data_IF_009966914853
#
_entry.id   IF_009966914853
#
_cell.length_a   1.000
_cell.length_b   1.000
_cell.length_c   1.000
_cell.angle_alpha   90.00
_cell.angle_beta   90.00
_cell.angle_gamma   90.00
#
_symmetry.space_group_name_H-M   'P 1'
#
loop_
_entity.id
_entity.type
_entity.pdbx_description
1 polymer ?
#
# COMPACT_ATOMS: atom_id res chain seq x y z
N UNK A 1 -13.22 -10.88 -7.67
CA UNK A 1 -12.57 -9.84 -8.48
C UNK A 1 -11.84 -8.67 -7.84
N UNK A 2 -10.61 -7.67 -7.86
CA UNK A 2 -10.89 -6.59 -7.12
C UNK A 2 -9.55 -5.80 -8.14
N UNK A 3 -9.53 -4.31 -8.58
CA UNK A 3 -8.52 -3.82 -9.31
C UNK A 3 -7.91 -2.73 -8.53
N UNK A 4 -6.71 -3.18 -8.23
CA UNK A 4 -5.53 -1.86 -7.56
C UNK A 4 -4.71 -1.04 -8.49
N UNK A 5 -4.78 -0.07 -8.35
CA UNK A 5 -4.24 1.16 -8.77
C UNK A 5 -2.47 1.42 -7.31
N UNK A 6 -1.75 0.93 -7.75
CA UNK A 6 -0.53 2.09 -6.48
C UNK A 6 0.28 2.16 -6.89
N UNK A 7 0.99 2.88 -6.32
CA UNK A 7 2.56 3.68 -6.19
C UNK A 7 3.62 2.23 -6.54
N UNK A 8 4.59 2.75 -7.02
CA UNK A 8 5.84 1.60 -7.26
C UNK A 8 6.54 1.68 -6.40
N UNK A 9 6.71 2.65 -5.42
CA UNK A 9 7.90 2.45 -4.07
C UNK A 9 7.07 1.79 -2.74
N UNK A 10 7.64 1.37 -2.26
CA UNK A 10 8.11 0.01 -0.65
C UNK A 10 6.10 1.03 -0.28
N UNK A 11 5.43 2.02 -0.48
CA UNK A 11 4.57 1.99 0.40
C UNK A 11 2.70 1.25 -0.84
N UNK A 12 3.59 2.03 -1.77
CA UNK A 12 2.36 1.76 -2.69
C UNK A 12 2.65 0.11 -2.95
N UNK A 13 3.76 -0.44 -2.87
CA UNK A 13 3.96 -2.30 -3.16
C UNK A 13 3.39 -2.53 -1.76
N UNK A 14 3.35 -2.02 -0.40
CA UNK A 14 2.69 -2.30 0.58
C UNK A 14 1.20 -2.53 0.56
N UNK A 15 0.43 -1.86 -0.08
CA UNK A 15 -0.92 -1.56 -0.63
C UNK A 15 -1.20 -2.64 -1.21
N UNK A 16 -0.25 -3.57 -2.12
CA UNK A 16 -0.58 -4.53 -2.94
C UNK A 16 -0.15 -6.17 -2.34
N UNK A 17 0.98 -5.85 -1.30
CA UNK A 17 0.37 -6.84 -0.33
C UNK A 17 -0.69 -6.93 0.71
N UNK A 18 -0.98 -6.09 1.05
CA UNK A 18 -2.13 -5.82 1.59
C UNK A 18 -3.81 -6.64 0.61
N UNK A 19 -3.57 -5.85 -0.48
CA UNK A 19 -4.92 -6.74 -1.47
C UNK A 19 -4.68 -8.08 -1.63
N UNK A 20 -3.49 -8.91 -1.78
CA UNK A 20 -2.96 -10.15 -1.61
C UNK A 20 -3.38 -10.83 -0.97
N UNK A 21 -3.46 -10.25 0.65
CA UNK A 21 -3.61 -11.05 1.37
C UNK A 21 -4.96 -10.74 1.84
N UNK A 22 -5.64 -9.62 1.95
CA UNK A 22 -7.49 -9.44 2.16
C UNK A 22 -8.29 -10.55 0.90
N UNK A 23 -7.55 -10.12 -0.15
CA UNK A 23 -8.80 -11.11 -1.19
C UNK A 23 -8.54 -12.11 -1.88
N UNK A 24 -7.13 -12.82 -1.88
CA UNK A 24 -6.50 -13.27 -2.74
C UNK A 24 -5.39 -13.03 -3.38
N UNK A 25 -4.54 -13.55 -3.88
CA UNK A 25 -3.54 -13.63 -5.17
C UNK A 25 -4.43 -13.42 -6.31
N UNK A 26 -5.38 -14.48 -6.43
CA UNK A 26 -5.43 -15.01 -7.75
C UNK A 26 -6.88 -13.78 -8.09
N UNK A 27 -7.53 -13.33 -7.25
CA UNK A 27 -8.64 -12.27 -7.39
C UNK A 27 -8.42 -11.04 -7.39
N UNK A 28 -6.91 -10.58 -7.00
CA UNK A 28 -6.44 -8.88 -7.56
C UNK A 28 -5.92 -8.87 -8.66
N UNK A 29 -6.52 -7.88 -9.19
CA UNK A 29 -5.48 -7.54 -10.40
C UNK A 29 -4.50 -6.28 -9.88
N UNK A 30 -3.22 -6.01 -9.57
CA UNK A 30 -2.95 -4.55 -9.19
C UNK A 30 -2.03 -4.51 -10.45
N UNK A 31 -1.88 -2.74 -11.22
CA UNK A 31 -0.99 -1.61 -11.85
C UNK A 31 0.07 -0.78 -10.56
N UNK A 32 0.71 -1.00 -10.77
CA UNK A 32 1.83 -0.03 -10.15
C UNK A 32 2.38 0.77 -10.98
N UNK A 33 1.82 1.84 -10.46
CA UNK A 33 2.16 3.17 -11.70
C UNK A 33 2.78 4.33 -10.93
N UNK A 34 3.37 5.16 -11.77
CA UNK A 34 3.89 6.45 -11.41
C UNK A 34 3.03 7.37 -11.50
N UNK A 35 3.51 8.72 -10.86
CA UNK A 35 2.18 9.59 -11.40
C UNK A 35 2.37 10.31 -13.11
N UNK A 36 3.18 10.07 -14.17
CA UNK A 36 3.24 9.94 -15.01
C UNK A 36 2.08 9.50 -16.06
N UNK A 37 2.01 7.76 -15.17
CA UNK A 37 1.25 6.91 -16.02
C UNK A 37 -0.09 6.89 -15.20
N UNK A 38 -0.56 6.98 -13.79
CA UNK A 38 -1.68 6.31 -13.32
C UNK A 38 -2.98 6.93 -13.93
N UNK A 39 -2.88 8.10 -14.70
CA UNK A 39 -4.12 9.02 -14.92
C UNK A 39 -4.49 7.80 -16.24
N UNK A 40 -3.41 7.79 -17.38
CA UNK A 40 -3.57 6.89 -18.45
C UNK A 40 -4.00 5.24 -18.15
N UNK A 41 -3.52 5.03 -17.07
CA UNK A 41 -4.02 2.88 -16.98
C UNK A 41 -5.12 3.45 -16.13
N UNK A 42 -5.69 4.08 -15.48
CA UNK A 42 -7.12 4.07 -14.97
C UNK A 42 -7.86 4.51 -16.06
N UNK A 43 -7.85 5.47 -16.98
CA UNK A 43 -8.63 5.69 -18.25
C UNK A 43 -8.75 4.28 -19.16
N UNK A 44 -7.73 3.67 -19.13
CA UNK A 44 -7.48 2.57 -19.90
C UNK A 44 -8.36 1.22 -19.61
N UNK A 45 -8.67 1.34 -18.14
CA UNK A 45 -9.07 0.28 -17.75
C UNK A 45 -10.59 0.60 -17.69
N UNK A 46 -11.13 1.52 -17.13
CA UNK A 46 -12.63 2.20 -17.56
C UNK A 46 -12.88 1.89 -18.81
N UNK A 47 -12.16 2.19 -19.99
CA UNK A 47 -12.70 2.37 -21.59
C UNK A 47 -12.81 0.19 -21.51
N UNK A 48 -11.79 -0.46 -21.04
CA UNK A 48 -11.93 -1.94 -21.70
C UNK A 48 -12.62 -2.84 -20.85
N UNK A 49 -12.98 -2.27 -19.36
CA UNK A 49 -13.60 -3.23 -18.13
C UNK A 49 -15.23 -2.49 -18.57
N UNK A 50 -16.21 -2.90 -19.06
CA UNK A 50 -17.32 -3.20 -18.25
C UNK A 50 -18.35 -3.05 -17.30
N UNK A 51 -17.79 -4.21 -16.29
CA UNK A 51 -18.54 -4.64 -15.02
C UNK A 51 -18.27 -3.58 -13.95
N UNK A 52 -18.86 -2.58 -13.73
CA UNK A 52 -19.08 -1.65 -12.76
C UNK A 52 -18.83 -2.40 -11.65
N UNK A 53 -19.45 -3.34 -11.16
CA UNK A 53 -19.10 -4.31 -10.10
C UNK A 53 -17.99 -4.57 -9.00
N UNK A 54 -16.79 -4.63 -10.14
CA UNK A 54 -15.86 -4.78 -9.72
C UNK A 54 -14.96 -3.88 -8.89
N UNK A 55 -15.11 -3.67 -7.67
CA UNK A 55 -14.26 -2.84 -7.47
C UNK A 55 -12.80 -2.38 -6.91
N UNK A 56 -12.66 -0.50 -7.70
CA UNK A 56 -11.65 -0.30 -7.72
C UNK A 56 -10.38 -0.03 -6.83
N UNK A 57 -9.43 0.17 -6.27
CA UNK A 57 -8.91 0.32 -5.32
C UNK A 57 -7.62 1.62 -5.72
N UNK A 58 -7.58 2.74 -5.43
CA UNK A 58 -6.01 3.69 -5.59
C UNK A 58 -5.41 3.83 -4.78
N UNK A 59 -4.13 3.90 -4.46
CA UNK A 59 -3.94 3.85 -3.15
C UNK A 59 -2.30 4.53 -3.09
N UNK A 60 -1.93 5.52 -2.27
CA UNK A 60 -0.67 5.85 -1.88
C UNK A 60 -0.43 6.88 -3.68
N UNK A 61 -0.97 6.92 -4.19
CA UNK A 61 -1.15 7.55 -5.03
C UNK A 61 -2.46 8.98 -5.74
N UNK A 62 -2.53 9.49 -6.62
CA UNK A 62 -3.37 10.61 -6.64
C UNK A 62 -4.07 10.51 -8.49
N UNK A 63 -5.25 10.53 -8.85
CA UNK A 63 -5.10 10.83 -9.59
C UNK A 63 -5.89 12.20 -10.29
N UNK A 64 -5.57 12.75 -11.50
CA UNK A 64 -5.83 14.07 -11.81
C UNK A 64 -7.65 14.49 -11.58
N UNK A 65 -7.85 15.55 -11.89
CA UNK A 65 -9.14 16.28 -11.84
C UNK A 65 -10.64 15.02 -12.94
N UNK A 66 -9.88 15.20 -13.97
CA UNK A 66 -10.91 14.42 -14.93
C UNK A 66 -11.01 13.10 -15.01
N UNK A 67 -9.77 12.33 -14.64
CA UNK A 67 -10.09 11.23 -14.24
C UNK A 67 -10.60 10.74 -12.85
N UNK A 68 -10.47 11.67 -12.23
CA UNK A 68 -11.27 11.37 -10.72
C UNK A 68 -13.08 11.45 -10.91
N UNK A 69 -13.50 12.69 -12.30
CA UNK A 69 -15.08 12.60 -12.63
C UNK A 69 -15.28 11.63 -12.97
N UNK A 70 -14.44 11.15 -14.21
CA UNK A 70 -14.91 9.43 -14.41
C UNK A 70 -14.85 8.33 -13.69
N UNK A 71 -14.42 8.05 -12.52
CA UNK A 71 -14.19 7.18 -11.39
C UNK A 71 -15.47 7.71 -10.63
N UNK A 72 -15.90 8.93 -10.48
CA UNK A 72 -17.01 9.30 -10.13
C UNK A 72 -18.23 8.94 -10.64
N UNK A 73 -18.04 8.90 -11.68
CA UNK A 73 -19.46 8.22 -12.38
C UNK A 73 -19.60 7.13 -12.52
N UNK A 74 -18.69 6.31 -12.67
CA UNK A 74 -18.35 4.93 -12.25
C UNK A 74 -19.13 4.38 -10.91
N UNK A 75 -18.34 4.48 -10.11
CA UNK A 75 -18.66 4.40 -8.70
C UNK A 75 -18.10 2.77 -8.34
N UNK A 76 -18.32 2.64 -7.35
CA UNK A 76 -17.48 1.25 -6.68
C UNK A 76 -15.74 1.46 -6.50
N UNK A 77 -15.51 2.86 -5.84
CA UNK A 77 -14.03 2.86 -6.50
C UNK A 77 -13.67 3.43 -4.33
N UNK A 78 -12.40 3.09 -4.14
CA UNK A 78 -11.65 3.60 -3.09
C UNK A 78 -10.60 4.69 -3.19
N UNK A 79 -10.30 5.43 -2.59
CA UNK A 79 -9.12 6.10 -2.87
C UNK A 79 -8.77 6.50 -1.55
N UNK A 80 -7.27 6.02 -1.59
CA UNK A 80 -6.51 5.90 0.02
C UNK A 80 -5.07 7.02 -0.34
N UNK A 81 -5.26 7.80 0.21
CA UNK A 81 -3.52 8.78 0.01
C UNK A 81 -3.66 9.48 1.20
N UNK A 82 -1.98 9.80 1.27
CA UNK A 82 -1.27 10.52 2.49
C UNK A 82 -0.54 11.76 1.95
N UNK A 83 -0.81 12.02 0.37
CA UNK A 83 0.17 13.27 -0.22
C UNK A 83 -0.82 14.08 0.03
N UNK A 84 -0.37 15.43 0.22
CA UNK A 84 -0.99 16.94 0.42
C UNK A 84 -1.78 17.87 -1.19
N UNK A 85 -0.90 16.82 -1.83
CA UNK A 85 -1.27 17.24 -3.12
C UNK A 85 -2.29 16.69 -3.95
N UNK A 86 -3.26 15.95 -3.01
CA UNK A 86 -4.14 14.81 -3.26
C UNK A 86 -5.31 15.10 -2.65
N UNK A 87 -5.07 16.34 -1.34
CA UNK A 87 -6.13 16.40 -0.62
C UNK A 87 -7.29 17.17 -1.28
N UNK A 88 -7.48 18.01 -2.48
CA UNK A 88 -7.96 18.47 -3.01
C UNK A 88 -9.00 17.66 -3.88
N UNK A 89 -9.00 16.19 -3.25
CA UNK A 89 -10.00 15.08 -3.93
C UNK A 89 -10.72 15.06 -2.64
N UNK A 90 -10.97 14.80 -1.55
CA UNK A 90 -11.06 14.68 -0.26
C UNK A 90 -12.94 15.45 -0.83
N UNK A 91 -13.37 16.25 -1.87
CA UNK A 91 -14.75 16.56 -1.77
C UNK A 91 -15.38 15.42 -2.78
N UNK A 92 -14.80 14.55 -2.39
CA UNK A 92 -15.84 12.96 -3.74
C UNK A 92 -15.22 12.09 -2.18
N UNK A 93 -16.90 12.11 -1.98
CA UNK A 93 -16.96 10.75 -0.74
C UNK A 93 -16.46 8.90 -1.20
N UNK A 94 -15.65 8.97 -1.93
CA UNK A 94 -14.88 8.01 -1.93
C UNK A 94 -13.14 8.43 -1.92
N UNK A 95 -12.91 9.36 -1.56
CA UNK A 95 -11.62 9.62 -1.36
C UNK A 95 -11.17 9.75 0.27
N UNK A 96 -10.02 9.32 1.08
CA UNK A 96 -9.89 9.82 2.06
C UNK A 96 -8.38 9.90 1.72
N UNK A 97 -8.25 11.42 1.84
CA UNK A 97 -6.71 11.86 1.67
C UNK A 97 -6.48 12.30 3.21
N UNK A 98 -5.73 11.10 4.03
CA UNK A 98 -5.50 11.51 5.38
C UNK A 98 -3.86 11.73 5.54
N UNK A 99 -3.34 12.53 5.60
CA UNK A 99 -1.57 13.41 6.26
C UNK A 99 -1.55 12.68 7.47
N UNK A 100 -2.19 12.79 8.72
CA UNK A 100 -2.16 12.39 10.05
C UNK A 100 -3.46 11.83 10.76
N UNK A 101 -2.99 11.33 11.39
CA UNK A 101 -4.13 10.26 12.44
C UNK A 101 -4.73 11.45 13.13
N UNK A 102 -5.87 10.77 13.86
CA UNK A 102 -5.79 11.74 15.18
C UNK A 102 -5.28 12.40 16.34
N UNK A 103 -3.77 11.16 16.29
CA UNK A 103 -2.90 11.64 16.97
C UNK A 103 -1.52 12.40 16.92
N UNK A 104 -1.76 12.95 15.75
CA UNK A 104 -1.16 13.45 14.75
C UNK A 104 0.37 13.01 14.56
N UNK A 105 -0.06 12.06 14.11
CA UNK A 105 1.04 10.80 13.48
C UNK A 105 0.70 10.65 12.16
N UNK A 106 2.14 11.27 11.66
CA UNK A 106 1.75 10.89 9.88
C UNK A 106 1.34 9.40 9.36
N UNK A 107 0.42 9.48 8.53
CA UNK A 107 0.53 8.39 7.95
C UNK A 107 0.61 7.74 6.65
N UNK A 108 0.20 6.62 6.03
CA UNK A 108 0.79 6.04 4.70
C UNK A 108 -0.10 5.24 3.72
N UNK A 109 -0.36 5.33 2.75
CA UNK A 109 -1.08 4.50 2.61
C UNK A 109 -1.39 3.58 2.45
N UNK A 110 -0.36 2.10 2.96
CA UNK A 110 -0.21 0.78 3.20
C UNK A 110 -0.92 1.01 4.37
N UNK A 111 -1.07 2.18 5.56
CA UNK A 111 -1.40 2.06 6.90
C UNK A 111 -2.78 2.90 6.66
N UNK A 112 -3.10 3.39 5.89
CA UNK A 112 -4.28 4.07 5.35
C UNK A 112 -5.43 2.76 4.79
N UNK A 113 -4.51 2.09 3.94
CA UNK A 113 -4.93 1.03 3.26
C UNK A 113 -5.36 -0.34 4.66
N UNK A 114 -4.31 -0.61 5.44
CA UNK A 114 -4.52 -1.72 6.39
C UNK A 114 -5.65 -0.92 7.31
N UNK A 115 -6.07 -0.17 7.99
CA UNK A 115 -6.86 0.34 8.42
C UNK A 115 -8.35 0.17 8.03
N UNK A 116 -8.40 1.03 6.65
CA UNK A 116 -9.62 1.04 5.72
C UNK A 116 -10.20 -0.86 5.51
N UNK A 117 -8.88 -1.80 5.45
CA UNK A 117 -9.55 -3.13 5.11
C UNK A 117 -9.92 -3.76 6.70
N UNK A 118 -9.78 -3.23 7.46
CA UNK A 118 -9.88 -4.14 9.22
C UNK A 118 -11.62 -3.48 9.43
N UNK A 119 -11.43 -2.09 9.38
CA UNK A 119 -12.84 -1.39 9.31
C UNK A 119 -14.03 -1.80 8.39
N UNK A 120 -13.90 -2.42 7.51
CA UNK A 120 -14.82 -3.17 6.16
C UNK A 120 -15.32 -4.66 6.52
N UNK A 121 -14.14 -4.90 7.13
CA UNK A 121 -14.45 -6.55 7.47
C UNK A 121 -13.93 -7.38 6.20
N UNK A 122 -12.95 -6.78 5.55
CA UNK A 122 -12.43 -7.39 4.37
C UNK A 122 -10.65 -8.12 4.41
N UNK A 123 -10.51 -8.05 6.07
CA UNK A 123 -9.19 -8.77 6.33
C UNK A 123 -10.17 -10.16 7.38
N UNK A 124 -9.58 -11.18 7.31
CA UNK A 124 -10.20 -12.42 8.02
C UNK A 124 -9.45 -12.28 9.90
N UNK A 125 -10.07 -12.91 10.39
CA UNK A 125 -10.12 -13.29 11.98
C UNK A 125 -8.78 -13.35 12.16
N UNK A 126 -8.12 -14.19 11.54
CA UNK A 126 -6.51 -14.07 11.71
C UNK A 126 -5.62 -13.19 11.19
N UNK A 127 -6.05 -12.59 10.04
CA UNK A 127 -5.23 -11.24 9.76
C UNK A 127 -5.56 -10.11 10.70
N UNK A 128 -6.55 -10.25 10.87
CA UNK A 128 -7.19 -8.71 11.77
C UNK A 128 -6.17 -8.88 13.48
N UNK A 129 -5.80 -10.42 13.74
CA UNK A 129 -5.21 -10.59 15.27
C UNK A 129 -3.57 -10.54 14.97
N UNK A 130 -3.32 -10.61 13.36
CA UNK A 130 -1.70 -11.11 12.86
C UNK A 130 -1.00 -9.96 13.29
N UNK A 131 0.00 -10.11 14.45
CA UNK A 131 0.86 -9.02 14.34
C UNK A 131 1.98 -8.65 13.56
N UNK A 132 2.46 -9.00 13.13
CA UNK A 132 3.55 -9.31 11.94
C UNK A 132 2.92 -8.49 10.78
N UNK A 133 1.14 -8.66 10.64
CA UNK A 133 0.68 -7.93 9.44
C UNK A 133 0.50 -6.44 9.93
N UNK A 134 0.20 -6.23 11.32
CA UNK A 134 0.72 -4.77 12.22
C UNK A 134 1.88 -4.43 12.00
N UNK A 135 2.97 -5.06 11.94
CA UNK A 135 4.13 -4.37 11.98
C UNK A 135 5.09 -4.50 10.74
N UNK A 136 3.98 -4.92 9.55
CA UNK A 136 4.57 -4.63 8.45
C UNK A 136 3.80 -3.18 8.13
N UNK A 137 2.70 -2.84 8.35
CA UNK A 137 2.03 -1.71 8.31
C UNK A 137 2.66 -0.41 8.25
N UNK A 138 3.37 -0.89 10.13
CA UNK A 138 4.24 0.56 10.67
C UNK A 138 5.67 0.65 10.36
N UNK A 139 6.34 -0.39 9.52
CA UNK A 139 7.45 0.02 9.44
C UNK A 139 7.29 0.37 8.13
N UNK A 140 5.95 0.23 7.12
CA UNK A 140 6.51 1.03 5.89
C UNK A 140 6.14 2.45 5.71
N UNK A 141 4.97 2.63 7.09
CA UNK A 141 4.52 4.32 7.28
C UNK A 141 6.06 4.64 8.21
N UNK A 142 6.64 4.38 9.00
CA UNK A 142 7.49 4.38 9.76
C UNK A 142 8.72 5.13 8.72
N UNK A 143 8.81 4.16 7.41
CA UNK A 143 10.02 4.68 6.27
C UNK A 143 9.54 5.44 5.70
N UNK A 144 8.36 5.73 5.34
CA UNK A 144 7.38 6.56 3.96
C UNK A 144 7.84 8.47 4.38
N UNK A 145 7.16 8.21 6.02
CA UNK A 145 7.16 9.24 6.53
C UNK A 145 8.08 10.00 7.22
N UNK A 146 9.74 9.33 7.37
CA UNK A 146 11.08 9.57 7.53
C UNK A 146 11.34 9.46 9.28
N UNK A 147 9.93 9.15 9.88
CA UNK A 147 9.80 9.13 11.03
C UNK A 147 11.35 7.89 11.47
N UNK A 148 11.17 6.92 11.24
CA UNK A 148 12.70 5.88 11.23
C UNK A 148 14.13 6.85 11.75
N UNK A 149 13.95 8.01 11.57
CA UNK A 149 15.66 8.94 11.64
C UNK A 149 15.30 8.95 12.81
N UNK A 150 14.55 8.70 13.83
CA UNK A 150 14.49 8.72 14.77
C UNK A 150 13.71 7.86 16.22
N UNK A 151 14.10 6.60 15.62
CA UNK A 151 13.37 5.67 16.13
C UNK A 151 14.02 4.36 16.48
N UNK A 152 15.50 4.90 16.35
CA UNK A 152 16.49 3.96 16.77
C UNK A 152 16.74 2.89 15.98
N UNK A 153 17.19 1.68 16.68
CA UNK A 153 17.20 0.24 16.70
C UNK A 153 15.70 0.02 15.23
N UNK A 154 14.55 0.50 15.75
CA UNK A 154 13.11 0.43 14.59
C UNK A 154 13.58 0.90 13.84
N UNK A 155 14.00 2.40 13.67
CA UNK A 155 14.44 2.87 12.66
C UNK A 155 15.87 2.31 11.58
N UNK A 156 16.65 1.50 11.96
CA UNK A 156 17.56 0.58 11.02
C UNK A 156 16.47 -0.34 10.46
N UNK A 157 15.34 -1.19 10.90
CA UNK A 157 14.55 -2.32 10.45
C UNK A 157 13.67 -1.26 9.35
N UNK A 158 13.43 -0.66 9.35
CA UNK A 158 12.23 0.37 8.48
C UNK A 158 13.24 0.33 7.08
N UNK A 159 14.43 1.47 7.29
CA UNK A 159 15.32 1.27 6.17
C UNK A 159 15.59 -0.11 5.35
N UNK A 160 15.85 -0.93 6.55
CA UNK A 160 16.30 -2.35 5.82
C UNK A 160 15.67 -2.75 5.52
N UNK A 161 13.89 -3.02 5.74
CA UNK A 161 12.61 -3.41 4.85
C UNK A 161 12.60 -2.85 3.22
N UNK A 162 12.59 -1.45 3.17
CA UNK A 162 13.16 -0.71 2.17
C UNK A 162 14.15 -1.99 0.99
N UNK A 163 15.84 -0.91 1.87
CA UNK A 163 16.99 -2.42 1.36
C UNK A 163 16.31 -3.04 0.61
N UNK A 164 15.60 -4.08 0.91
CA UNK A 164 15.54 -5.52 0.86
C UNK A 164 14.67 -5.79 -0.30
N UNK A 165 13.87 -4.43 -0.58
CA UNK A 165 12.57 -4.37 -1.42
C UNK A 165 13.68 -4.35 -3.16
N UNK A 166 14.73 -3.46 -2.97
CA UNK A 166 15.53 -3.24 -4.16
C UNK A 166 16.31 -4.29 -4.44
N UNK A 167 16.80 -5.09 -3.18
CA UNK A 167 17.80 -6.39 -3.21
C UNK A 167 17.09 -7.69 -4.26
N UNK A 168 15.96 -8.14 -3.49
CA UNK A 168 14.93 -8.99 -4.18
C UNK A 168 13.93 -8.55 -5.36
N UNK A 169 13.86 -7.66 -5.34
CA UNK A 169 13.13 -6.67 -6.34
C UNK A 169 11.23 -7.08 -6.05
N UNK A 170 10.66 -5.98 -6.41
CA UNK A 170 9.44 -6.66 -6.44
C UNK A 170 8.45 -8.05 -6.31
N UNK A 171 9.06 -8.38 -7.16
CA UNK A 171 7.92 -9.83 -6.90
C UNK A 171 8.34 -10.79 -5.88
N UNK A 172 9.13 -11.20 -5.97
CA UNK A 172 10.34 -12.39 -4.25
C UNK A 172 9.82 -11.03 -3.10
N UNK A 173 10.28 -10.06 -3.14
CA UNK A 173 10.06 -9.12 -2.13
C UNK A 173 8.60 -9.26 -1.19
N UNK A 174 7.69 -9.23 -2.35
CA UNK A 174 5.65 -9.34 -2.18
C UNK A 174 5.58 -10.96 -1.45
N UNK A 175 6.51 -11.61 -2.37
CA UNK A 175 6.58 -13.19 -1.84
C UNK A 175 7.16 -13.67 -0.49
N UNK A 176 7.88 -12.91 -0.16
CA UNK A 176 8.72 -13.13 1.00
C UNK A 176 8.01 -12.31 2.35
N UNK A 177 7.21 -11.37 1.85
CA UNK A 177 7.05 -10.67 3.06
C UNK A 177 5.52 -11.10 3.11
N UNK A 178 4.26 -11.54 2.46
CA UNK A 178 3.63 -12.58 2.55
C UNK A 178 4.03 -13.76 2.96
N UNK A 179 4.91 -14.62 3.09
CA UNK A 179 5.53 -15.83 3.98
C UNK A 179 5.76 -15.11 5.38
N UNK A 180 6.32 -14.09 5.51
CA UNK A 180 6.70 -13.57 6.92
C UNK A 180 5.65 -13.57 7.68
N UNK A 181 4.75 -12.81 7.16
CA UNK A 181 3.16 -12.28 8.06
C UNK A 181 2.44 -13.64 8.31
N UNK A 182 2.45 -14.68 7.07
CA UNK A 182 2.04 -15.69 7.46
C UNK A 182 2.23 -16.51 8.74
N UNK A 183 3.51 -16.57 8.75
CA UNK A 183 4.26 -17.18 10.17
C UNK A 183 4.19 -16.27 11.42
N UNK A 184 3.47 -15.34 11.22
CA UNK A 184 3.36 -14.38 12.22
C UNK A 184 4.73 -14.06 12.64
N UNK A 185 5.48 -13.84 11.90
CA UNK A 185 7.06 -13.35 11.91
C UNK A 185 7.84 -12.14 10.91
N UNK A 186 7.48 -10.52 11.11
CA UNK A 186 7.77 -10.03 10.42
C UNK A 186 9.05 -9.02 10.90
N UNK A 187 9.66 -7.99 10.60
CA UNK A 187 10.30 -8.74 9.46
C UNK A 187 11.35 -10.16 9.88
N UNK A 188 11.51 -10.85 9.35
CA UNK A 188 12.81 -11.97 9.62
C UNK A 188 14.46 -12.10 8.90
N UNK A 189 14.94 -11.04 9.00
CA UNK A 189 16.09 -11.00 8.45
C UNK A 189 17.29 -12.16 8.61
N UNK A 190 17.81 -12.63 7.34
CA UNK A 190 18.68 -13.81 7.59
C UNK A 190 20.39 -13.20 7.31
N UNK A 191 21.26 -13.86 7.90
CA UNK A 191 22.08 -13.64 7.81
C UNK A 191 22.85 -13.14 6.52
N UNK A 192 22.49 -13.79 5.48
CA UNK A 192 22.73 -13.34 4.18
C UNK A 192 22.51 -11.73 4.02
N UNK A 193 21.05 -11.36 4.11
CA UNK A 193 20.45 -10.09 3.78
C UNK A 193 21.28 -9.34 4.51
N UNK A 194 21.57 -9.69 6.31
CA UNK A 194 22.50 -8.34 6.82
C UNK A 194 23.85 -8.37 6.22
N UNK A 195 24.38 -9.39 5.62
CA UNK A 195 25.92 -9.09 4.71
C UNK A 195 25.75 -7.97 3.51
N UNK A 196 24.43 -8.20 3.19
CA UNK A 196 24.17 -7.32 1.67
C UNK A 196 23.72 -6.00 1.99
N UNK A 197 23.53 -5.91 3.24
CA UNK A 197 22.89 -4.48 3.96
C UNK A 197 23.42 -3.79 4.56
N UNK A 198 24.48 -4.47 5.14
CA UNK A 198 25.78 -3.75 5.81
C UNK A 198 26.79 -3.23 4.50
N UNK A 199 26.66 -3.68 3.42
CA UNK A 199 27.72 -2.82 2.42
C UNK A 199 27.12 -1.89 1.70
N UNK A 200 25.62 -1.94 1.97
CA UNK A 200 24.99 -0.27 1.34
C UNK A 200 25.13 0.77 2.46
N UNK A 201 25.88 0.40 3.82
CA UNK A 201 26.02 1.49 4.46
C UNK A 201 27.23 2.62 4.85
#
# INVERSE_FOLDING_TARGET
MVRLFSHTDLDGIGCGILAQLAFGKDNVEISYCDYDNIDSSVREYLETEQDNTIPIYITDIRVNEETAELLNKRGNVKLLDHHPTALGLNKYDWCDVVIEDSKGIKTSGTMLFYHWLGMNGCLSEELENNKALERFAELVRDYDTWRWSTLGDDGIICKQVNDLLYLYGRDDFVRWCISEIHDEVFPRLYAKDEVVLKIKQ
#
